data_IF_739599153730
#
_entry.id   IF_739599153730
#
_cell.length_a   1.000
_cell.length_b   1.000
_cell.length_c   1.000
_cell.angle_alpha   90.00
_cell.angle_beta   90.00
_cell.angle_gamma   90.00
#
_symmetry.space_group_name_H-M   'P 1'
#
loop_
_entity.id
_entity.type
_entity.pdbx_description
1 polymer ?
#
# COMPACT_ATOMS: atom_id res chain seq x y z
N UNK A 1 20.88 13.63 17.56
CA UNK A 1 19.30 13.80 17.16
C UNK A 1 18.45 13.68 18.30
N UNK A 2 16.93 14.83 17.90
CA UNK A 2 16.58 14.55 19.19
C UNK A 2 15.02 13.71 19.36
N UNK A 3 15.22 13.02 20.24
CA UNK A 3 14.13 11.77 20.17
C UNK A 3 12.49 12.30 19.27
N UNK A 4 11.81 12.97 19.14
CA UNK A 4 10.92 13.40 18.15
C UNK A 4 11.33 12.71 16.65
N UNK A 5 12.53 12.91 16.67
CA UNK A 5 13.12 13.11 14.88
C UNK A 5 13.03 11.42 14.72
N UNK A 6 13.56 10.81 15.48
CA UNK A 6 13.60 9.56 15.56
C UNK A 6 12.44 8.95 15.65
N UNK A 7 11.10 9.21 16.24
CA UNK A 7 10.00 8.76 16.73
C UNK A 7 9.18 8.83 14.92
N UNK A 8 9.53 10.12 14.20
CA UNK A 8 9.20 10.90 13.52
C UNK A 8 9.42 9.83 11.81
N UNK A 9 10.69 9.60 12.00
CA UNK A 9 11.44 8.78 10.43
C UNK A 9 11.15 7.17 11.34
N UNK A 10 10.75 6.58 12.13
CA UNK A 10 10.26 5.44 12.37
C UNK A 10 8.72 5.23 12.09
N UNK A 11 7.78 5.69 12.09
CA UNK A 11 6.56 5.98 12.13
C UNK A 11 6.51 5.91 9.78
N UNK A 12 7.60 6.76 9.41
CA UNK A 12 7.90 6.98 7.85
C UNK A 12 8.26 5.36 7.43
N UNK A 13 9.14 5.43 7.92
CA UNK A 13 10.12 4.22 7.69
C UNK A 13 8.86 2.37 7.71
N UNK A 14 8.05 2.87 8.90
CA UNK A 14 7.60 1.19 9.34
C UNK A 14 6.54 1.61 7.92
N UNK A 15 5.54 2.62 7.79
CA UNK A 15 4.18 2.62 7.25
C UNK A 15 4.68 3.12 6.16
N UNK A 16 5.78 3.77 5.27
CA UNK A 16 5.69 4.15 3.66
C UNK A 16 6.61 2.87 3.56
N UNK A 17 7.91 2.90 4.22
CA UNK A 17 9.03 1.54 3.78
C UNK A 17 10.02 2.62 2.93
N UNK A 18 10.55 1.38 1.80
CA UNK A 18 11.91 1.79 1.44
C UNK A 18 10.95 2.10 -0.24
N UNK A 19 10.00 1.97 -0.32
CA UNK A 19 9.49 2.74 -2.01
C UNK A 19 7.92 2.82 -1.30
N UNK A 20 7.48 4.67 -1.45
CA UNK A 20 6.42 5.04 -1.45
C UNK A 20 5.15 5.08 -2.19
N UNK A 21 5.59 4.14 -3.60
CA UNK A 21 4.61 3.88 -4.71
C UNK A 21 4.21 2.65 -3.84
N UNK A 22 4.56 1.71 -3.69
CA UNK A 22 4.01 0.60 -2.82
C UNK A 22 2.86 0.63 -2.01
N UNK A 23 3.38 1.82 -1.09
CA UNK A 23 2.19 2.53 -0.11
C UNK A 23 1.34 3.24 -0.79
N UNK A 24 1.53 4.20 -1.46
CA UNK A 24 0.40 4.87 -1.87
C UNK A 24 -0.58 3.95 -3.04
N UNK A 25 -0.01 2.88 -3.64
CA UNK A 25 -0.49 1.61 -4.42
C UNK A 25 -1.22 1.51 -3.22
N UNK A 26 -1.00 0.29 -2.23
CA UNK A 26 -1.99 -0.09 -0.67
C UNK A 26 -3.11 1.12 -0.23
N UNK A 27 -2.99 2.08 -0.28
CA UNK A 27 -3.22 3.39 0.25
C UNK A 27 -4.68 3.60 -0.78
N UNK A 28 -4.47 3.36 -2.33
CA UNK A 28 -5.46 3.40 -3.38
C UNK A 28 -6.39 2.06 -3.46
N UNK A 29 -5.83 1.27 -3.16
CA UNK A 29 -6.79 -0.26 -3.12
C UNK A 29 -7.17 -0.36 -1.99
N UNK A 30 -7.03 0.35 -0.71
CA UNK A 30 -7.81 0.01 0.25
C UNK A 30 -8.85 1.09 -0.51
N UNK A 31 -8.74 2.70 -0.54
CA UNK A 31 -9.76 3.12 -1.17
C UNK A 31 -10.99 2.94 -2.04
N UNK A 32 -10.39 1.81 -2.91
CA UNK A 32 -11.46 1.87 -3.86
C UNK A 32 -12.24 0.00 -3.24
N UNK A 33 -11.15 -0.54 -2.59
CA UNK A 33 -11.99 -1.84 -1.75
C UNK A 33 -12.90 -0.78 -0.95
N UNK A 34 -12.78 -0.30 -0.32
CA UNK A 34 -13.72 0.66 0.20
C UNK A 34 -14.92 1.22 -0.12
N UNK A 35 -14.97 2.09 -1.55
CA UNK A 35 -15.65 2.69 -2.32
C UNK A 35 -16.65 1.27 -3.20
N UNK A 36 -15.77 -0.41 -3.35
CA UNK A 36 -16.82 -1.20 -3.78
C UNK A 36 -17.50 -2.05 -2.64
N UNK A 37 -17.22 -2.12 -1.29
CA UNK A 37 -17.67 -2.74 -0.29
C UNK A 37 -19.05 -1.40 -0.04
N UNK A 38 -18.78 -0.19 -0.11
CA UNK A 38 -19.97 0.63 -0.01
C UNK A 38 -21.23 0.11 -1.07
N UNK A 39 -21.08 -0.61 -2.10
CA UNK A 39 -21.91 -1.33 -2.75
C UNK A 39 -22.15 -2.62 -2.43
N UNK A 40 -23.73 -2.83 -3.02
CA UNK A 40 -24.23 -4.49 -2.70
C UNK A 40 -23.49 -5.24 -2.95
N UNK A 41 -22.24 -5.08 -4.41
CA UNK A 41 -21.26 -6.38 -4.01
C UNK A 41 -20.07 -7.31 -3.15
N UNK A 42 -20.16 -7.95 -3.62
CA UNK A 42 -19.08 -8.52 -2.49
C UNK A 42 -17.75 -8.31 -2.92
N UNK A 43 -17.01 -6.97 -2.09
CA UNK A 43 -15.74 -6.83 -2.57
C UNK A 43 -14.64 -7.79 -2.08
N UNK A 44 -14.62 -9.14 -1.31
CA UNK A 44 -13.12 -9.54 -0.87
C UNK A 44 -12.48 -10.27 -1.87
N UNK A 45 -12.81 -9.83 -2.87
CA UNK A 45 -11.77 -10.61 -4.15
C UNK A 45 -11.14 -9.39 -5.29
N UNK A 46 -11.29 -8.14 -4.33
CA UNK A 46 -10.56 -7.22 -5.57
C UNK A 46 -9.43 -6.99 -4.34
N UNK A 47 -8.81 -6.60 -3.11
CA UNK A 47 -7.93 -6.25 -2.29
C UNK A 47 -6.65 -7.74 -2.22
N UNK A 48 -7.11 -8.85 -3.03
CA UNK A 48 -6.22 -9.95 -3.02
C UNK A 48 -5.54 -9.61 -4.40
N UNK A 49 -6.41 -8.96 -5.89
CA UNK A 49 -5.84 -8.83 -6.81
C UNK A 49 -5.28 -7.79 -6.91
N UNK A 50 -5.53 -6.54 -6.05
CA UNK A 50 -4.72 -5.50 -5.91
C UNK A 50 -3.49 -5.61 -5.18
N UNK A 51 -3.10 -6.76 -4.24
CA UNK A 51 -1.94 -6.93 -3.78
C UNK A 51 -1.31 -7.65 -4.78
N UNK A 52 -1.61 -8.48 -5.40
CA UNK A 52 -1.08 -9.47 -6.27
C UNK A 52 -0.58 -8.80 -7.97
N UNK A 53 -1.19 -7.42 -8.20
CA UNK A 53 -1.00 -6.66 -9.27
C UNK A 53 0.31 -5.46 -8.73
N UNK A 54 0.60 -5.30 -7.39
CA UNK A 54 1.08 -4.42 -6.54
C UNK A 54 2.74 -4.98 -6.36
N UNK A 55 2.74 -6.53 -6.67
CA UNK A 55 3.50 -7.40 -5.91
C UNK A 55 4.46 -7.68 -7.31
N UNK A 56 3.72 -7.31 -8.76
CA UNK A 56 3.83 -7.76 -9.80
C UNK A 56 5.14 -6.66 -10.48
N UNK A 57 3.76 -5.41 -10.34
CA UNK A 57 4.72 -4.31 -10.47
C UNK A 57 6.37 -3.87 -9.98
N UNK A 58 6.04 -4.27 -8.29
CA UNK A 58 7.52 -4.22 -7.77
C UNK A 58 8.24 -4.91 -8.35
N UNK A 59 8.33 -6.08 -8.04
CA UNK A 59 8.75 -7.03 -9.03
C UNK A 59 9.20 -7.00 -10.56
N UNK A 60 8.90 -6.69 -11.26
CA UNK A 60 9.19 -6.01 -12.91
C UNK A 60 9.65 -4.78 -12.83
N UNK A 61 9.71 -3.97 -11.35
CA UNK A 61 10.81 -3.12 -11.58
C UNK A 61 12.06 -3.37 -11.42
N UNK A 62 12.07 -3.98 -10.09
CA UNK A 62 13.17 -4.52 -9.13
C UNK A 62 14.28 -5.79 -9.86
N UNK A 63 13.40 -6.08 -11.33
CA UNK A 63 14.18 -7.14 -12.45
C UNK A 63 14.62 -6.57 -13.54
N UNK A 64 14.33 -5.08 -13.42
CA UNK A 64 14.70 -4.47 -14.73
C UNK A 64 16.42 -3.51 -13.93
#
# INVERSE_FOLDING_TARGET
>A
MNALRRFGHFWWDFVVGDDWRIAAGVAIALGATAALAATDQPAWWFLPLAVALLLYLSLRRAAR
#
